data_IF_738007607868
#
_entry.id   IF_738007607868
#
_cell.length_a   1.000
_cell.length_b   1.000
_cell.length_c   1.000
_cell.angle_alpha   90.00
_cell.angle_beta   90.00
_cell.angle_gamma   90.00
#
_symmetry.space_group_name_H-M   'P 1'
#
loop_
_entity.id
_entity.type
_entity.pdbx_description
1 polymer ?
#
# COMPACT_ATOMS: atom_id res chain seq x y z
N UNK A 1 -11.37 -7.35 -1.44
CA UNK A 1 -9.88 -7.30 -1.75
C UNK A 1 -9.26 -6.67 -0.63
N UNK A 2 -9.72 -5.98 0.21
CA UNK A 2 -8.60 -5.60 1.13
C UNK A 2 -8.05 -6.05 1.83
N UNK A 3 -9.38 -7.80 2.18
CA UNK A 3 -8.38 -8.81 3.47
C UNK A 3 -7.80 -9.42 2.54
N UNK A 4 -7.67 -9.69 1.24
CA UNK A 4 -6.50 -10.40 0.49
C UNK A 4 -5.45 -9.57 0.22
N UNK A 5 -5.88 -8.37 0.15
CA UNK A 5 -4.23 -7.83 -0.01
C UNK A 5 -3.31 -7.64 1.70
N UNK A 6 -4.43 -7.64 2.53
CA UNK A 6 -3.60 -7.80 4.12
C UNK A 6 -3.33 -8.92 4.56
N UNK A 7 -3.77 -10.19 3.52
CA UNK A 7 -3.77 -11.81 3.91
C UNK A 7 -2.01 -11.47 3.07
N UNK A 8 -2.31 -11.11 2.19
CA UNK A 8 -0.71 -10.66 1.26
C UNK A 8 0.19 -9.94 1.69
N UNK A 9 0.19 -9.04 2.29
CA UNK A 9 1.08 -7.98 3.31
C UNK A 9 1.60 -9.25 4.07
N UNK A 10 1.17 -9.66 5.23
CA UNK A 10 1.45 -10.40 6.12
C UNK A 10 2.18 -11.68 6.09
N UNK A 11 2.04 -12.65 4.45
CA UNK A 11 2.66 -13.23 4.21
C UNK A 11 3.95 -13.57 3.28
N UNK A 12 4.17 -12.30 2.61
CA UNK A 12 5.19 -11.72 1.82
C UNK A 12 6.49 -11.36 2.26
N UNK A 13 7.70 -11.56 1.93
CA UNK A 13 8.66 -11.30 2.54
C UNK A 13 9.42 -10.58 1.32
N UNK A 14 9.09 -10.38 0.23
CA UNK A 14 9.77 -9.50 -0.82
C UNK A 14 9.06 -8.27 -0.76
N UNK A 15 9.89 -6.88 -0.44
CA UNK A 15 9.25 -5.59 -0.04
C UNK A 15 8.10 -4.95 -1.50
N UNK A 16 8.72 -5.56 -2.46
CA UNK A 16 8.16 -5.06 -3.62
C UNK A 16 6.63 -5.42 -3.67
N UNK A 17 6.66 -6.48 -3.38
CA UNK A 17 5.57 -7.65 -3.62
C UNK A 17 4.02 -6.91 -2.02
N UNK A 18 5.03 -6.58 -1.17
CA UNK A 18 3.86 -5.95 0.16
C UNK A 18 3.57 -4.75 0.12
N UNK A 19 4.32 -3.03 -1.08
CA UNK A 19 3.66 -2.30 -0.91
C UNK A 19 2.32 -3.03 -2.27
N UNK A 20 3.05 -3.74 -3.51
CA UNK A 20 1.68 -4.02 -4.17
C UNK A 20 0.72 -4.91 -3.23
N UNK A 21 0.89 -5.26 -2.34
CA UNK A 21 -0.53 -5.79 -1.18
C UNK A 21 -1.32 -4.66 -0.48
N UNK A 22 -0.34 -3.49 -0.24
CA UNK A 22 -1.26 -2.35 0.20
C UNK A 22 -1.85 -1.33 -0.53
N UNK A 23 -1.28 -1.63 -1.85
CA UNK A 23 -1.95 -0.55 -3.11
C UNK A 23 -3.05 -1.65 -3.64
N UNK A 24 -3.44 -2.81 -2.86
CA UNK A 24 -4.54 -3.85 -3.34
C UNK A 24 -5.57 -3.72 -2.51
N UNK A 25 -5.17 -3.20 -0.88
CA UNK A 25 -5.90 -2.80 0.08
C UNK A 25 -6.38 -1.07 0.20
N UNK A 26 -6.08 -0.34 -0.36
CA UNK A 26 -6.24 0.96 -0.78
C UNK A 26 -7.36 0.95 -1.15
N UNK A 27 -7.10 0.04 -3.00
CA UNK A 27 -7.76 0.38 -3.65
C UNK A 27 -9.33 -1.00 -3.45
N UNK A 28 -9.36 -1.79 -2.10
CA UNK A 28 -10.12 -2.20 -1.95
C UNK A 28 -11.23 -1.30 -0.77
N UNK A 29 -10.37 -0.26 -0.20
CA UNK A 29 -10.83 0.94 0.32
C UNK A 29 -12.28 1.90 -0.56
N UNK A 30 -10.85 2.19 -1.80
CA UNK A 30 -11.81 3.15 -2.74
C UNK A 30 -13.05 2.42 -3.11
N UNK A 31 -12.85 1.35 -3.62
CA UNK A 31 -14.41 0.53 -4.08
C UNK A 31 -15.23 0.54 -2.85
N UNK A 32 -15.38 0.68 -1.97
CA UNK A 32 -16.21 1.18 -0.71
C UNK A 32 -16.81 2.06 -0.82
N UNK A 33 -15.98 3.56 -0.98
CA UNK A 33 -16.01 4.63 -1.02
C UNK A 33 -16.96 5.04 -1.80
N UNK A 34 -16.79 4.60 -3.16
CA UNK A 34 -17.36 4.62 -4.51
C UNK A 34 -18.65 4.07 -4.70
N UNK A 35 -18.99 3.25 -3.59
CA UNK A 35 -20.21 2.24 -3.75
C UNK A 35 -20.90 2.85 -2.54
N UNK A 36 -20.68 3.20 -1.38
CA UNK A 36 -21.49 4.14 -0.24
C UNK A 36 -21.81 5.43 -0.43
N UNK A 37 -21.16 6.39 -1.31
CA UNK A 37 -21.17 7.22 -1.98
C UNK A 37 -22.62 7.21 -2.28
N UNK A 38 -22.25 6.09 -3.55
CA UNK A 38 -23.65 5.93 -4.64
C UNK A 38 -25.12 5.19 -3.82
N UNK A 39 -24.66 4.39 -3.00
CA UNK A 39 -25.90 4.47 -1.86
C UNK A 39 -26.61 5.67 -1.45
N UNK A 40 -25.64 6.19 -0.85
CA UNK A 40 -26.28 7.27 -0.15
C UNK A 40 -26.47 8.56 -0.93
N UNK A 41 -25.96 8.70 -1.79
CA UNK A 41 -26.27 9.81 -2.77
C UNK A 41 -25.23 10.81 -2.62
N UNK A 42 -23.98 10.36 -1.93
CA UNK A 42 -22.97 10.98 -1.01
C UNK A 42 -22.32 11.39 -1.84
N UNK A 43 -21.57 12.87 -2.22
CA UNK A 43 -20.21 13.06 -3.46
C UNK A 43 -19.02 13.19 -2.36
N UNK A 44 -19.01 13.02 -1.32
CA UNK A 44 -18.42 12.74 -0.45
C UNK A 44 -17.41 11.53 -0.84
N UNK A 45 -18.06 10.16 -0.97
CA UNK A 45 -17.07 9.10 -1.26
C UNK A 45 -16.38 9.10 -2.50
N UNK A 46 -16.40 9.90 -3.32
CA UNK A 46 -15.96 10.17 -4.89
C UNK A 46 -14.73 11.28 -4.28
N UNK A 47 -14.72 12.22 -3.36
CA UNK A 47 -13.91 13.39 -2.94
C UNK A 47 -12.78 12.41 -1.63
N UNK A 48 -13.58 11.47 -1.06
CA UNK A 48 -12.71 10.52 -0.56
C UNK A 48 -11.61 9.95 -1.22
N UNK A 49 -11.61 9.19 -2.53
CA UNK A 49 -11.01 8.33 -3.48
C UNK A 49 -9.79 9.28 -4.01
N UNK A 50 -10.79 10.33 -4.03
CA UNK A 50 -9.46 11.18 -4.24
C UNK A 50 -8.17 11.59 -4.17
N UNK A 51 -8.68 11.94 -2.77
CA UNK A 51 -7.59 11.93 -1.55
C UNK A 51 -6.45 10.49 -1.58
N UNK A 52 -7.32 9.41 -1.49
CA UNK A 52 -6.70 8.34 -1.57
C UNK A 52 -5.56 7.86 -2.54
N UNK A 53 -5.96 8.28 -3.56
CA UNK A 53 -5.07 8.06 -4.91
C UNK A 53 -3.99 8.75 -4.80
N UNK A 54 -4.03 10.36 -4.50
CA UNK A 54 -3.02 11.14 -4.00
C UNK A 54 -2.19 10.39 -3.09
N UNK A 55 -2.51 10.47 -1.96
CA UNK A 55 -1.79 9.45 -0.73
C UNK A 55 -1.03 8.81 -1.66
N UNK A 56 -2.07 7.49 -2.29
CA UNK A 56 -0.90 6.07 -2.89
C UNK A 56 0.16 6.46 -3.95
N UNK A 57 -0.13 7.66 -4.34
CA UNK A 57 0.70 7.83 -5.49
C UNK A 57 2.04 8.48 -4.64
N UNK A 58 2.23 9.60 -3.33
CA UNK A 58 3.04 9.71 -2.71
C UNK A 58 3.81 8.42 -2.22
N UNK A 59 3.11 7.75 -1.43
CA UNK A 59 3.57 6.66 -0.78
C UNK A 59 3.98 5.89 -1.88
N UNK A 60 4.00 5.67 -3.20
CA UNK A 60 4.88 4.81 -3.92
C UNK A 60 5.67 5.40 -4.01
N UNK A 61 6.25 6.27 -4.16
CA UNK A 61 7.39 7.18 -5.03
C UNK A 61 8.14 7.31 -3.65
N UNK A 62 7.88 7.05 -2.09
CA UNK A 62 8.87 7.19 -1.24
C UNK A 62 9.18 5.89 -1.18
N UNK A 63 8.06 5.05 -0.88
CA UNK A 63 8.28 3.56 -0.93
C UNK A 63 9.61 2.91 -1.75
N UNK A 64 9.29 3.00 -2.88
CA UNK A 64 10.01 2.29 -4.24
C UNK A 64 11.74 3.39 -3.84
N UNK A 65 11.72 4.68 -3.45
CA UNK A 65 12.97 5.21 -3.46
C UNK A 65 13.56 4.79 -2.16
N UNK A 66 13.18 3.85 -1.44
CA UNK A 66 13.74 3.38 -0.07
C UNK A 66 14.06 2.04 -0.72
N UNK A 67 12.95 1.27 -1.69
CA UNK A 67 13.69 0.12 -1.27
C UNK A 67 14.67 -0.19 -2.54
N UNK A 68 14.99 1.05 -3.59
CA UNK A 68 15.96 1.41 -3.99
C UNK A 68 17.10 1.48 -3.31
N UNK A 69 16.97 2.18 -2.42
CA UNK A 69 18.14 3.05 -1.56
C UNK A 69 18.60 1.69 -0.45
N UNK A 70 17.76 0.59 0.05
CA UNK A 70 18.47 -0.75 0.41
C UNK A 70 18.69 -1.68 -0.29
N UNK A 71 18.20 -1.82 -1.68
CA UNK A 71 19.20 -2.35 -2.69
C UNK A 71 19.77 -2.36 -2.97
N UNK A 72 20.51 -1.00 -3.21
CA UNK A 72 22.18 -0.23 -4.11
C UNK A 72 22.83 -0.85 -2.45
N UNK A 73 22.27 -1.13 -1.45
CA UNK A 73 23.62 -1.70 -0.41
C UNK A 73 23.52 -2.91 -0.09
N UNK A 74 22.44 -3.31 -0.09
CA UNK A 74 22.35 -4.98 0.34
C UNK A 74 21.41 -5.62 -0.96
N UNK A 75 21.98 -6.56 -1.93
CA UNK A 75 21.31 -7.32 -2.81
C UNK A 75 20.58 -8.15 -2.30
N UNK A 76 19.58 -8.15 -3.07
CA UNK A 76 18.09 -9.53 -2.48
C UNK A 76 18.23 -9.28 -0.86
N UNK A 77 17.99 -8.09 -0.61
CA UNK A 77 17.82 -7.27 1.00
C UNK A 77 15.86 -7.68 1.09
N UNK A 78 15.78 -8.83 1.98
CA UNK A 78 14.14 -9.08 1.94
C UNK A 78 13.69 -8.13 3.50
N UNK A 79 12.42 -7.46 3.61
CA UNK A 79 12.23 -7.02 5.11
C UNK A 79 12.65 -7.45 6.04
N UNK A 80 12.63 -8.92 6.01
CA UNK A 80 13.44 -9.40 7.78
C UNK A 80 14.63 -9.01 7.45
N UNK A 81 15.32 -9.15 6.70
CA UNK A 81 16.52 -8.16 6.86
C UNK A 81 17.26 -7.27 7.04
N UNK A 82 16.26 -6.09 7.11
CA UNK A 82 16.51 -4.88 8.04
C UNK A 82 16.39 -4.60 9.22
N UNK A 83 16.27 -6.03 9.80
CA UNK A 83 16.08 -6.03 11.37
C UNK A 83 17.38 -5.31 12.26
N UNK A 84 18.39 -4.03 11.85
CA UNK A 84 19.19 -3.99 12.55
C UNK A 84 18.98 -2.86 13.87
N UNK A 85 17.78 -2.46 14.02
CA UNK A 85 17.31 -1.70 15.27
C UNK A 85 16.72 -2.76 16.21
N UNK A 86 17.40 -3.78 16.76
CA UNK A 86 17.00 -4.72 17.95
C UNK A 86 18.07 -3.95 19.28
N UNK A 87 17.12 -3.64 19.81
CA UNK A 87 17.46 -2.95 21.41
C UNK A 87 18.14 -4.28 22.40
#
# INVERSE_FOLDING_TARGET
MFAIGAAGLLIRRNPLVMFMCVELMLNGVNISFVAFGADLNDVGGQISVFFVLVVAAVEVVVGLALVVAINRRRADATADDVSLLRG
#
